data_IF_780385674949
#
_entry.id   IF_780385674949
#
_cell.length_a   1.000
_cell.length_b   1.000
_cell.length_c   1.000
_cell.angle_alpha   90.00
_cell.angle_beta   90.00
_cell.angle_gamma   90.00
#
_symmetry.space_group_name_H-M   'P 1'
#
loop_
_entity.id
_entity.type
_entity.pdbx_description
1 polymer ?
#
# COMPACT_ATOMS: atom_id res chain seq x y z
N UNK A 1 -47.69 -5.88 -21.22
CA UNK A 1 -46.68 -5.58 -20.05
C UNK A 1 -45.34 -6.85 -21.17
N UNK A 2 -44.55 -6.39 -21.90
CA UNK A 2 -43.26 -6.89 -22.30
C UNK A 2 -42.15 -5.79 -22.43
N UNK A 3 -41.43 -5.72 -21.65
CA UNK A 3 -40.32 -4.42 -21.83
C UNK A 3 -38.97 -5.44 -23.32
N UNK A 4 -38.98 -4.27 -24.12
CA UNK A 4 -38.55 -4.18 -24.70
C UNK A 4 -36.73 -3.95 -24.59
N UNK A 5 -35.83 -4.70 -24.21
CA UNK A 5 -34.35 -4.69 -23.69
C UNK A 5 -33.93 -4.15 -25.06
N UNK A 6 -33.35 -2.88 -25.15
CA UNK A 6 -32.12 -2.45 -26.14
C UNK A 6 -31.04 -2.96 -25.79
N UNK A 7 -30.85 -4.01 -26.98
CA UNK A 7 -29.54 -4.77 -26.67
C UNK A 7 -28.87 -4.30 -28.46
N UNK A 8 -27.87 -2.97 -27.73
CA UNK A 8 -26.99 -2.63 -28.84
C UNK A 8 -25.62 -2.50 -27.82
N UNK A 9 -25.01 -4.25 -27.94
CA UNK A 9 -23.21 -3.92 -27.54
C UNK A 9 -23.03 -4.22 -28.67
N UNK A 10 -22.30 -3.58 -28.46
CA UNK A 10 -21.43 -3.02 -30.03
C UNK A 10 -20.66 -4.53 -29.68
N UNK A 11 -20.36 -4.91 -31.15
CA UNK A 11 -19.45 -5.69 -31.87
C UNK A 11 -18.38 -5.53 -31.67
N UNK A 12 -17.40 -5.78 -30.68
CA UNK A 12 -15.95 -6.17 -30.69
C UNK A 12 -15.39 -7.24 -30.65
N UNK A 13 -14.60 -7.40 -31.32
CA UNK A 13 -13.77 -8.77 -31.61
C UNK A 13 -13.01 -9.11 -30.30
N UNK A 14 -13.61 -10.88 -30.36
CA UNK A 14 -13.20 -11.76 -29.41
C UNK A 14 -12.02 -11.36 -28.61
N UNK A 15 -10.53 -10.70 -28.47
CA UNK A 15 -9.82 -10.56 -28.00
C UNK A 15 -9.99 -9.38 -26.75
N UNK A 16 -10.84 -8.37 -27.32
CA UNK A 16 -11.26 -7.19 -26.69
C UNK A 16 -12.04 -7.68 -25.68
N UNK A 17 -13.26 -9.00 -25.52
CA UNK A 17 -13.92 -9.64 -25.18
C UNK A 17 -13.61 -10.12 -24.19
N UNK A 18 -12.50 -11.03 -24.49
CA UNK A 18 -11.70 -11.58 -23.58
C UNK A 18 -10.87 -10.82 -22.36
N UNK A 19 -10.57 -9.39 -22.72
CA UNK A 19 -9.81 -8.64 -22.06
C UNK A 19 -11.15 -7.89 -20.78
N UNK A 20 -12.13 -7.42 -21.22
CA UNK A 20 -13.07 -6.68 -20.78
C UNK A 20 -13.43 -7.78 -19.41
N UNK A 21 -13.74 -9.17 -19.93
CA UNK A 21 -14.54 -10.30 -19.61
C UNK A 21 -13.72 -11.08 -17.53
N UNK A 22 -11.89 -10.80 -18.17
CA UNK A 22 -11.20 -10.87 -17.36
C UNK A 22 -11.00 -9.81 -16.89
N UNK A 23 -11.07 -8.31 -17.30
CA UNK A 23 -10.96 -6.96 -16.24
C UNK A 23 -12.34 -7.07 -15.21
N UNK A 24 -13.71 -7.45 -15.35
CA UNK A 24 -14.97 -7.87 -15.08
C UNK A 24 -15.11 -9.10 -14.19
N UNK A 25 -14.70 -10.24 -14.29
CA UNK A 25 -14.28 -11.39 -13.56
C UNK A 25 -13.04 -11.16 -12.51
N UNK A 26 -11.36 -10.91 -12.92
CA UNK A 26 -10.72 -10.70 -11.99
C UNK A 26 -11.51 -8.90 -11.01
N UNK A 27 -12.32 -9.31 -9.63
CA UNK A 27 -12.32 -8.55 -8.84
C UNK A 27 -10.66 -7.45 -8.68
N UNK A 28 -11.04 -6.31 -8.78
CA UNK A 28 -9.89 -5.30 -8.75
C UNK A 28 -8.77 -5.85 -7.32
N UNK A 29 -7.13 -6.69 -8.13
CA UNK A 29 -6.90 -7.05 -6.84
C UNK A 29 -6.91 -5.64 -5.23
N UNK A 30 -6.67 -6.36 -4.68
CA UNK A 30 -6.56 -5.77 -3.15
C UNK A 30 -5.63 -4.33 -3.32
N UNK A 31 -6.40 -3.36 -3.28
CA UNK A 31 -4.87 -1.72 -3.53
C UNK A 31 -3.68 -2.15 -2.55
N UNK A 32 -2.94 -2.28 -2.79
CA UNK A 32 -1.34 -2.46 -1.72
C UNK A 32 -1.01 -0.77 -1.80
N UNK A 33 -0.88 -0.63 -0.45
CA UNK A 33 -0.69 0.48 -0.23
C UNK A 33 0.93 0.61 0.91
N UNK A 34 1.62 1.43 0.63
CA UNK A 34 2.89 0.89 1.66
C UNK A 34 3.17 2.71 1.78
N UNK A 35 3.53 2.04 3.34
CA UNK A 35 3.52 4.01 4.36
C UNK A 35 4.83 3.37 4.81
N UNK A 36 5.78 4.45 4.46
CA UNK A 36 6.90 4.51 4.52
C UNK A 36 7.11 5.66 5.53
N UNK A 37 8.03 5.09 6.97
CA UNK A 37 8.01 5.90 8.32
C UNK A 37 6.60 6.21 8.82
N UNK A 38 5.74 5.31 9.21
CA UNK A 38 4.60 5.09 9.68
C UNK A 38 4.65 5.71 10.60
N UNK A 39 5.89 5.82 11.60
CA UNK A 39 5.71 6.51 12.87
C UNK A 39 4.66 5.81 14.07
N UNK A 40 4.36 6.74 14.26
CA UNK A 40 3.09 6.11 15.71
C UNK A 40 1.58 5.32 14.54
N UNK A 41 1.89 5.76 13.23
CA UNK A 41 1.28 4.72 12.86
C UNK A 41 -0.14 5.76 11.99
N UNK A 42 -0.55 6.85 12.28
CA UNK A 42 -2.25 7.73 12.60
C UNK A 42 -2.11 7.97 11.00
N UNK A 43 -1.58 7.56 9.64
CA UNK A 43 -1.85 7.92 8.23
C UNK A 43 -1.97 6.30 8.19
N UNK A 44 -0.96 5.47 8.14
CA UNK A 44 -1.33 3.75 7.98
C UNK A 44 -2.52 3.46 8.38
N UNK A 45 -2.72 3.51 9.98
CA UNK A 45 -3.86 3.31 10.44
C UNK A 45 -5.11 3.92 9.67
N UNK A 46 -5.34 4.97 9.67
CA UNK A 46 -6.20 5.96 9.16
C UNK A 46 -6.42 5.31 7.47
N UNK A 47 -5.91 4.94 6.81
CA UNK A 47 -6.01 4.46 5.53
C UNK A 47 -6.58 2.82 5.48
N UNK A 48 -6.27 2.08 6.56
CA UNK A 48 -6.48 0.56 6.52
C UNK A 48 -8.03 0.82 6.83
N UNK A 49 -8.53 1.90 7.94
CA UNK A 49 -9.97 1.69 8.32
C UNK A 49 -10.89 2.34 7.45
N UNK A 50 -10.43 2.98 6.77
CA UNK A 50 -11.54 4.07 5.95
C UNK A 50 -11.20 3.08 4.19
N UNK A 51 -10.08 2.02 3.83
CA UNK A 51 -10.13 1.41 2.76
C UNK A 51 -10.35 -0.06 3.23
N UNK A 52 -10.92 -0.87 3.75
CA UNK A 52 -11.26 -2.14 3.86
C UNK A 52 -10.76 -3.30 3.14
N UNK A 53 -10.84 -2.79 1.73
CA UNK A 53 -10.21 -4.19 0.73
C UNK A 53 -8.70 -3.64 0.31
N UNK A 54 -8.47 -2.68 1.08
CA UNK A 54 -6.87 -2.22 0.38
C UNK A 54 -5.96 -3.55 1.55
N UNK A 55 -4.72 -4.03 0.92
CA UNK A 55 -3.41 -3.88 2.13
C UNK A 55 -2.43 -3.37 2.43
N UNK A 56 -2.81 -2.56 3.54
CA UNK A 56 -1.55 -2.01 4.17
C UNK A 56 -0.53 -2.49 4.65
N UNK A 57 0.84 -2.27 4.35
CA UNK A 57 2.24 -2.02 4.92
C UNK A 57 2.68 -0.91 5.28
N UNK A 58 2.27 -0.79 6.80
CA UNK A 58 3.03 0.35 7.47
C UNK A 58 4.59 -0.08 7.69
N UNK A 59 5.41 0.24 7.73
CA UNK A 59 6.88 0.53 7.95
C UNK A 59 7.51 1.85 8.66
N UNK A 60 8.56 1.04 9.05
CA UNK A 60 8.88 1.88 10.06
C UNK A 60 10.37 1.40 10.52
N UNK A 61 11.33 2.08 10.62
CA UNK A 61 12.89 1.75 10.86
C UNK A 61 13.11 1.91 12.58
N UNK A 62 12.41 2.05 13.20
CA UNK A 62 12.05 2.13 14.25
C UNK A 62 10.85 1.02 15.42
N UNK A 63 11.40 -0.02 16.20
CA UNK A 63 10.85 -0.91 16.43
C UNK A 63 9.46 -0.06 17.78
N UNK A 64 10.08 0.61 18.47
CA UNK A 64 8.93 1.20 19.17
C UNK A 64 7.96 2.11 18.43
N UNK A 65 8.14 3.00 17.44
CA UNK A 65 7.13 3.26 16.35
C UNK A 65 5.93 2.16 15.97
N UNK A 66 6.77 0.58 15.30
CA UNK A 66 5.73 -0.03 14.83
C UNK A 66 4.66 0.03 16.13
N UNK A 67 5.57 -0.71 17.38
CA UNK A 67 4.63 -1.20 18.38
C UNK A 67 3.60 -0.46 18.92
N UNK A 68 3.75 1.02 18.82
CA UNK A 68 2.85 1.98 19.08
C UNK A 68 2.01 2.02 18.06
N UNK A 69 1.82 1.84 16.52
CA UNK A 69 1.28 1.93 15.67
C UNK A 69 0.18 0.81 15.53
N UNK A 70 0.44 -0.58 16.23
CA UNK A 70 -0.23 -1.44 16.32
C UNK A 70 -0.98 -1.82 17.90
N UNK A 71 -0.56 -1.02 18.70
CA UNK A 71 -1.58 -1.20 19.63
C UNK A 71 -3.22 0.05 18.96
N UNK A 72 -2.88 0.73 18.26
CA UNK A 72 -4.73 1.15 18.09
C UNK A 72 -5.53 0.25 17.17
N UNK A 73 -4.64 -0.62 16.39
CA UNK A 73 -5.78 -1.39 15.46
C UNK A 73 -5.35 -3.17 15.84
N UNK A 74 -4.94 -3.36 16.94
CA UNK A 74 -4.77 -4.93 17.12
C UNK A 74 -5.64 -5.91 16.29
N UNK A 75 -6.53 -5.93 16.00
CA UNK A 75 -8.16 -6.62 15.14
C UNK A 75 -7.96 -6.24 13.65
N UNK A 76 -7.04 -5.75 13.26
CA UNK A 76 -7.64 -5.23 11.59
C UNK A 76 -6.45 -6.12 10.78
N UNK A 77 -6.92 -6.61 10.02
CA UNK A 77 -6.44 -8.20 9.71
C UNK A 77 -5.30 -7.19 8.03
N UNK A 78 -6.29 -6.11 7.31
CA UNK A 78 -5.88 -5.37 6.41
C UNK A 78 -4.42 -4.01 6.24
N UNK A 79 -3.83 -4.12 7.64
CA UNK A 79 -2.96 -3.89 7.86
C UNK A 79 -2.10 -4.78 8.41
N UNK A 80 -0.06 -4.81 7.64
CA UNK A 80 0.51 -5.40 8.39
C UNK A 80 1.98 -4.33 8.43
N UNK A 81 2.35 -4.41 9.86
CA UNK A 81 3.11 -3.40 10.36
C UNK A 81 4.97 -4.57 10.46
N UNK A 82 5.78 -3.51 9.86
CA UNK A 82 7.03 -4.16 9.44
C UNK A 82 8.26 -2.93 10.29
N UNK A 83 9.31 -3.85 10.35
CA UNK A 83 10.42 -2.94 10.57
C UNK A 83 11.27 -3.15 9.59
N UNK A 84 11.48 -2.07 8.93
CA UNK A 84 11.82 -1.64 7.55
C UNK A 84 12.51 -0.36 7.35
N UNK A 85 14.30 -0.45 7.24
CA UNK A 85 14.72 0.55 6.47
C UNK A 85 14.09 1.27 5.13
N UNK A 86 13.76 2.28 5.02
CA UNK A 86 13.23 3.13 3.79
C UNK A 86 14.10 3.22 2.71
N UNK A 87 15.40 3.13 3.19
CA UNK A 87 16.59 2.91 2.00
C UNK A 87 17.17 1.81 2.36
N UNK A 88 17.13 0.88 3.19
CA UNK A 88 17.26 -1.15 2.41
C UNK A 88 15.70 -1.36 1.98
N UNK A 89 15.17 -1.53 1.21
CA UNK A 89 13.70 -2.17 0.75
C UNK A 89 13.89 -3.64 0.71
N UNK A 90 14.96 -4.16 0.68
CA UNK A 90 15.21 -5.61 0.03
C UNK A 90 14.79 -6.72 1.48
N UNK A 91 14.04 -6.34 2.26
CA UNK A 91 13.32 -7.04 3.63
C UNK A 91 11.55 -6.86 3.19
N UNK A 92 11.43 -6.17 2.16
CA UNK A 92 10.31 -6.34 1.63
C UNK A 92 9.97 -7.24 0.37
N UNK A 93 11.04 -7.76 0.19
CA UNK A 93 11.29 -9.05 -1.14
C UNK A 93 10.55 -10.12 -0.83
N UNK A 94 10.15 -10.13 0.99
CA UNK A 94 9.18 -11.73 0.89
C UNK A 94 7.74 -11.40 1.48
N UNK A 95 6.87 -10.13 1.09
CA UNK A 95 6.10 -10.04 0.85
C UNK A 95 5.58 -10.55 -1.18
N UNK A 96 6.83 -10.13 -1.63
CA UNK A 96 7.01 -10.82 -3.34
C UNK A 96 7.30 -11.90 -3.39
N UNK A 97 7.16 -12.15 -2.77
CA UNK A 97 7.82 -14.28 -2.87
C UNK A 97 6.76 -15.09 -3.31
N UNK A 98 6.01 -14.41 -4.41
CA UNK A 98 4.50 -14.94 -4.44
C UNK A 98 4.21 -14.41 -6.19
N UNK A 99 4.90 -14.35 -7.16
CA UNK A 99 4.76 -13.56 -8.77
C UNK A 99 5.89 -12.53 -8.94
N UNK A 100 6.49 -12.74 -10.01
CA UNK A 100 7.74 -11.41 -10.49
C UNK A 100 7.27 -10.36 -10.69
N UNK A 101 6.75 -9.52 -10.23
CA UNK A 101 5.61 -8.28 -10.42
C UNK A 101 4.73 -7.94 -9.02
N UNK A 102 5.09 -7.82 -7.91
CA UNK A 102 4.12 -7.57 -6.84
C UNK A 102 5.07 -5.32 -6.88
N UNK A 103 4.06 -4.92 -7.69
CA UNK A 103 4.11 -3.37 -7.21
C UNK A 103 3.53 -3.09 -5.61
N UNK A 104 3.72 -1.88 -5.30
CA UNK A 104 2.67 -1.16 -4.77
C UNK A 104 1.94 0.01 -5.74
N UNK A 105 0.78 0.04 -5.40
CA UNK A 105 -0.44 1.09 -5.97
C UNK A 105 -0.12 2.27 -5.18
N UNK A 106 0.15 2.12 -4.19
CA UNK A 106 0.33 3.37 -3.70
C UNK A 106 1.46 3.45 -2.78
N UNK A 107 2.30 4.64 -2.25
CA UNK A 107 3.09 4.89 -1.29
C UNK A 107 2.82 6.10 -0.46
N UNK A 108 2.83 6.01 0.29
CA UNK A 108 2.54 7.19 1.01
C UNK A 108 3.78 7.48 2.26
N UNK A 109 4.34 8.72 2.65
CA UNK A 109 5.54 9.42 3.71
C UNK A 109 5.03 10.39 3.51
N UNK A 110 4.07 10.28 5.24
CA UNK A 110 4.55 11.35 5.85
C UNK A 110 5.13 11.84 6.62
N UNK A 111 6.04 12.84 6.23
CA UNK A 111 7.39 13.41 7.50
C UNK A 111 8.31 12.70 6.91
N UNK A 112 8.76 11.38 6.80
CA UNK A 112 9.07 10.47 6.47
C UNK A 112 10.77 10.59 6.05
N UNK A 113 10.31 11.56 5.02
CA UNK A 113 11.79 11.44 3.61
C UNK A 113 12.38 12.76 4.56
N UNK A 114 12.53 13.15 5.61
CA UNK A 114 13.80 14.13 6.17
C UNK A 114 14.66 13.39 7.11
N UNK A 115 14.75 12.48 7.04
CA UNK A 115 15.39 11.09 7.88
C UNK A 115 16.40 10.60 7.28
N UNK A 116 16.02 10.12 6.18
CA UNK A 116 17.35 9.08 5.40
C UNK A 116 19.03 10.24 5.54
N UNK A 117 19.59 9.46 5.29
CA UNK A 117 21.33 10.18 5.87
C UNK A 117 22.05 11.11 4.73
N UNK A 118 21.54 10.61 3.46
CA UNK A 118 21.56 11.31 2.39
C UNK A 118 20.90 13.14 2.53
N UNK A 119 19.38 13.39 3.56
CA UNK A 119 19.10 14.48 3.71
C UNK A 119 19.63 15.24 5.39
N UNK A 120 20.38 14.19 5.93
CA UNK A 120 20.69 14.79 7.21
C UNK A 120 21.79 15.64 6.82
N UNK A 121 22.82 15.79 5.66
CA UNK A 121 23.74 16.34 5.00
C UNK A 121 23.26 17.67 4.56
N UNK A 122 21.41 17.93 4.05
CA UNK A 122 21.22 19.13 3.94
C UNK A 122 20.76 19.98 4.66
N UNK A 123 20.31 19.08 5.86
CA UNK A 123 19.37 20.28 7.16
C UNK A 123 20.64 20.13 8.64
N UNK A 124 21.54 19.81 8.11
CA UNK A 124 22.84 20.18 9.33
C UNK A 124 22.55 18.81 10.42
N UNK A 125 23.35 18.25 11.13
CA UNK A 125 23.78 18.10 11.99
C UNK A 125 23.02 18.32 13.21
N UNK A 126 21.37 17.84 13.95
CA UNK A 126 20.88 18.11 15.15
C UNK A 126 21.68 18.05 16.02
N UNK A 127 22.78 18.81 17.11
CA UNK A 127 23.25 18.20 18.21
C UNK A 127 25.02 18.23 17.55
N UNK A 128 25.62 19.72 16.98
CA UNK A 128 27.07 19.44 17.54
C UNK A 128 26.85 20.27 19.21
N UNK A 129 26.86 19.52 19.77
CA UNK A 129 27.07 20.31 21.34
C UNK A 129 28.11 19.26 21.77
#
# INVERSE_FOLDING_TARGET
MSKSQCTDKTQFDGEVADYYQTMFENDYHPVRILDLATGPGEPANLIARELPKAQVFATDVSRDMVDRAKLLMQDLKTIEYRIVDMQDLSSLAPVANAAPEEHFDVVTCCYGYMFPEENRSRYGKPGAC
#
